data_IF_726872391388
#
_entry.id   IF_726872391388
#
_cell.length_a   1.000
_cell.length_b   1.000
_cell.length_c   1.000
_cell.angle_alpha   90.00
_cell.angle_beta   90.00
_cell.angle_gamma   90.00
#
_symmetry.space_group_name_H-M   'P 1'
#
loop_
_entity.id
_entity.type
_entity.pdbx_description
1 polymer ?
#
# COMPACT_ATOMS: atom_id res chain seq x y z
N UNK A 1 -5.85 26.95 -2.66
CA UNK A 1 -4.85 25.88 -3.10
C UNK A 1 -4.95 26.01 -4.79
N UNK A 2 -4.17 26.41 -5.53
CA UNK A 2 -4.47 27.01 -7.00
C UNK A 2 -5.15 25.90 -7.69
N UNK A 3 -5.98 26.54 -8.41
CA UNK A 3 -7.16 25.76 -9.30
C UNK A 3 -6.01 25.42 -10.30
N UNK A 4 -5.10 26.01 -11.05
CA UNK A 4 -4.27 24.88 -11.94
C UNK A 4 -3.83 24.08 -11.26
N UNK A 5 -3.02 23.62 -10.01
CA UNK A 5 -2.53 22.45 -9.04
C UNK A 5 -4.08 21.83 -9.60
N UNK A 6 -5.07 22.00 -8.95
CA UNK A 6 -6.25 21.06 -8.59
C UNK A 6 -6.46 20.13 -9.77
N UNK A 7 -6.61 21.20 -11.22
CA UNK A 7 -6.66 20.56 -12.14
C UNK A 7 -5.67 19.66 -12.72
N UNK A 8 -4.44 19.63 -12.52
CA UNK A 8 -3.47 18.40 -12.73
C UNK A 8 -3.44 17.03 -11.99
N UNK A 9 -4.20 17.01 -10.94
CA UNK A 9 -4.53 15.81 -10.25
C UNK A 9 -5.51 15.16 -10.30
N UNK A 10 -6.56 16.38 -11.19
CA UNK A 10 -7.99 15.84 -11.67
C UNK A 10 -7.60 14.99 -12.99
N UNK A 11 -7.09 15.38 -13.85
CA UNK A 11 -6.95 14.69 -15.45
C UNK A 11 -5.63 14.65 -15.96
N UNK A 12 -4.59 15.21 -14.78
CA UNK A 12 -2.77 14.82 -15.61
C UNK A 12 -2.53 13.82 -15.31
N UNK A 13 -1.35 13.49 -15.92
CA UNK A 13 -0.43 12.36 -15.71
C UNK A 13 0.05 12.11 -14.21
N UNK A 14 -0.48 12.88 -13.69
CA UNK A 14 -0.27 13.29 -12.14
C UNK A 14 -1.25 13.14 -11.05
N UNK A 15 -2.03 12.62 -12.08
CA UNK A 15 -3.50 12.27 -11.46
C UNK A 15 -3.01 11.44 -9.96
N UNK A 16 -3.97 11.20 -8.72
CA UNK A 16 -3.90 10.17 -8.03
C UNK A 16 -3.87 9.00 -7.87
N UNK A 17 -4.61 8.31 -9.36
CA UNK A 17 -4.57 7.21 -9.59
C UNK A 17 -2.81 7.14 -10.41
N UNK A 18 -1.94 7.73 -11.33
CA UNK A 18 -0.86 7.32 -11.75
C UNK A 18 0.41 8.04 -10.72
N UNK A 19 -0.06 8.21 -9.33
CA UNK A 19 0.97 8.63 -8.52
C UNK A 19 0.98 7.41 -7.23
N UNK A 20 0.02 6.41 -7.32
CA UNK A 20 -0.48 5.67 -6.59
C UNK A 20 0.26 4.11 -6.61
N UNK A 21 1.08 3.46 -6.34
CA UNK A 21 1.01 2.00 -6.29
C UNK A 21 0.87 1.21 -5.56
N UNK A 22 -0.34 0.82 -6.10
CA UNK A 22 -1.11 -0.17 -5.21
C UNK A 22 -0.59 -2.07 -5.12
N UNK A 23 -0.15 -2.77 -3.87
CA UNK A 23 0.02 -3.91 -4.06
C UNK A 23 -0.22 -4.81 -3.32
N UNK A 24 -0.88 -6.12 -3.55
CA UNK A 24 -1.06 -7.15 -2.21
C UNK A 24 -0.54 -8.02 -1.87
N UNK A 25 -0.12 -8.25 -0.15
CA UNK A 25 0.90 -8.76 0.40
C UNK A 25 0.41 -10.07 0.84
N UNK A 26 0.44 -11.35 0.61
CA UNK A 26 0.11 -12.92 0.39
C UNK A 26 0.97 -13.78 1.31
N UNK A 27 0.57 -14.61 2.10
CA UNK A 27 1.46 -15.77 2.11
C UNK A 27 1.05 -17.13 1.50
N UNK A 28 1.76 -18.03 1.94
CA UNK A 28 1.25 -19.52 1.17
C UNK A 28 0.17 -20.09 2.19
N UNK A 29 -0.69 -20.57 1.04
CA UNK A 29 -1.93 -20.95 1.56
C UNK A 29 -2.19 -22.36 1.27
N UNK A 30 -3.73 -23.03 1.46
CA UNK A 30 -4.04 -24.43 0.78
C UNK A 30 -3.74 -24.32 -0.35
N UNK A 31 -3.61 -25.40 -1.10
CA UNK A 31 -3.31 -25.53 -2.92
C UNK A 31 -4.56 -25.17 -3.49
N UNK A 32 -5.86 -25.04 -2.65
CA UNK A 32 -7.04 -24.56 -3.85
C UNK A 32 -7.23 -23.20 -3.90
N UNK A 33 -6.93 -22.64 -2.84
CA UNK A 33 -6.71 -20.99 -2.81
C UNK A 33 -5.25 -20.83 -3.79
N UNK A 34 -4.40 -21.69 -3.47
CA UNK A 34 -3.27 -21.02 -3.85
C UNK A 34 -3.54 -21.00 -5.44
N UNK A 35 -4.28 -21.86 -6.39
CA UNK A 35 -4.48 -21.65 -7.24
C UNK A 35 -5.40 -20.72 -8.15
N UNK A 36 -6.47 -20.61 -7.01
CA UNK A 36 -7.04 -19.08 -7.51
C UNK A 36 -5.89 -17.57 -7.18
N UNK A 37 -4.93 -17.52 -6.62
CA UNK A 37 -4.41 -17.08 -6.37
C UNK A 37 -3.24 -16.78 -7.99
N UNK A 38 -2.78 -17.94 -8.51
CA UNK A 38 -2.06 -17.97 -9.60
C UNK A 38 -2.81 -17.20 -10.62
N UNK A 39 -4.45 -17.53 -10.86
CA UNK A 39 -5.10 -17.31 -11.84
C UNK A 39 -5.22 -16.01 -11.32
N UNK A 40 -5.34 -15.46 -10.87
CA UNK A 40 -5.96 -13.98 -10.42
C UNK A 40 -4.68 -12.97 -11.03
N UNK A 41 -3.19 -13.75 -10.25
CA UNK A 41 -1.75 -13.19 -10.52
C UNK A 41 -1.49 -12.77 -11.90
N UNK A 42 -2.14 -13.90 -12.87
CA UNK A 42 -1.95 -13.52 -14.00
C UNK A 42 -2.97 -12.34 -15.02
N UNK A 43 -4.07 -12.32 -14.54
CA UNK A 43 -4.76 -10.91 -14.90
C UNK A 43 -4.00 -9.63 -14.33
N UNK A 44 -3.86 -9.80 -12.92
CA UNK A 44 -3.71 -7.97 -12.08
C UNK A 44 -2.15 -8.04 -12.09
N UNK A 45 -1.36 -8.94 -11.82
CA UNK A 45 -0.41 -9.14 -11.74
C UNK A 45 0.96 -8.04 -10.72
N UNK A 46 -0.21 -8.07 -9.80
CA UNK A 46 -0.22 -6.44 -8.39
C UNK A 46 0.16 -7.48 -7.06
N UNK A 47 0.53 -8.87 -6.90
CA UNK A 47 0.66 -9.68 -5.96
C UNK A 47 2.51 -9.59 -5.32
N UNK A 48 2.61 -9.60 -4.27
CA UNK A 48 3.71 -9.90 -3.75
C UNK A 48 3.79 -11.18 -2.62
N UNK A 49 4.32 -12.34 -2.99
CA UNK A 49 3.92 -13.62 -1.50
C UNK A 49 5.27 -13.78 -1.44
N UNK A 50 4.85 -14.10 0.02
CA UNK A 50 6.29 -15.01 1.10
C UNK A 50 6.19 -15.82 0.69
N UNK A 51 6.97 -16.84 1.27
CA UNK A 51 8.00 -17.66 1.70
C UNK A 51 6.79 -18.53 3.03
N UNK A 52 6.21 -17.85 3.59
CA UNK A 52 5.42 -17.81 4.98
C UNK A 52 4.37 -18.53 5.13
N UNK A 53 3.52 -19.11 5.75
CA UNK A 53 2.11 -19.21 5.61
C UNK A 53 1.36 -18.29 6.25
N UNK A 54 0.56 -18.04 5.52
CA UNK A 54 -0.63 -16.69 5.86
C UNK A 54 -1.62 -17.16 6.69
N UNK A 55 -1.49 -16.47 8.06
CA UNK A 55 -2.26 -16.43 8.77
C UNK A 55 -1.73 -15.23 9.64
N UNK A 56 -2.71 -15.26 11.10
CA UNK A 56 -2.67 -14.10 11.84
C UNK A 56 -1.35 -13.79 12.66
N UNK A 57 -0.81 -14.47 13.10
CA UNK A 57 0.45 -14.68 13.65
C UNK A 57 1.89 -14.47 12.84
N UNK A 58 1.59 -14.56 11.66
CA UNK A 58 2.87 -14.32 10.44
C UNK A 58 2.05 -12.59 10.11
N UNK A 59 1.88 -11.90 10.40
CA UNK A 59 1.31 -10.46 9.90
C UNK A 59 2.52 -9.61 9.72
N UNK A 60 3.59 -10.09 10.71
CA UNK A 60 4.66 -9.16 10.95
C UNK A 60 5.64 -9.60 9.91
N UNK A 61 5.33 -10.74 9.47
CA UNK A 61 6.68 -11.27 8.10
C UNK A 61 5.77 -10.55 7.04
N UNK A 62 4.28 -10.72 6.88
CA UNK A 62 3.54 -9.91 5.91
C UNK A 62 4.35 -8.66 5.39
N UNK A 63 4.27 -7.48 6.88
CA UNK A 63 4.54 -6.79 6.82
C UNK A 63 5.75 -5.94 6.82
N UNK A 64 6.76 -7.11 7.03
CA UNK A 64 8.35 -7.11 6.55
C UNK A 64 8.40 -7.16 5.15
N UNK A 65 7.55 -8.04 4.46
CA UNK A 65 7.67 -8.60 3.42
C UNK A 65 7.22 -7.64 2.60
N UNK A 66 6.30 -6.79 2.44
CA UNK A 66 5.57 -5.49 2.02
C UNK A 66 6.99 -4.26 1.80
N UNK A 67 7.56 -3.93 2.78
CA UNK A 67 8.46 -2.76 3.22
C UNK A 67 9.76 -3.28 2.91
N UNK A 68 9.84 -4.30 2.37
CA UNK A 68 11.51 -4.98 1.94
C UNK A 68 11.03 -4.84 0.23
N UNK A 69 9.90 -5.79 -0.33
CA UNK A 69 9.39 -5.18 -1.65
C UNK A 69 10.05 -3.67 -2.28
N UNK A 70 8.75 -3.00 -1.27
CA UNK A 70 9.00 -1.65 -1.64
C UNK A 70 9.86 -0.95 -1.97
N UNK A 71 10.98 -1.33 -0.47
CA UNK A 71 12.49 -0.99 -0.57
C UNK A 71 13.41 -1.15 -1.84
N UNK A 72 13.14 -2.61 -2.46
CA UNK A 72 14.10 -3.00 -3.42
C UNK A 72 13.33 -2.63 -5.45
N UNK A 73 12.36 -2.66 -5.09
CA UNK A 73 11.89 -2.38 -6.52
C UNK A 73 10.53 -1.01 -6.49
N UNK A 74 10.53 -0.42 -5.98
CA UNK A 74 9.94 1.14 -5.99
C UNK A 74 10.90 2.08 -5.34
N UNK A 75 10.49 3.39 -5.99
CA UNK A 75 11.07 4.85 -5.99
C UNK A 75 9.82 5.45 -5.13
N UNK A 76 10.04 5.41 -4.19
CA UNK A 76 8.84 6.25 -3.30
C UNK A 76 9.00 7.03 -2.42
N UNK A 77 8.12 8.07 -1.99
CA UNK A 77 8.01 9.35 -1.28
C UNK A 77 7.71 8.88 0.02
N UNK A 78 6.62 7.79 0.23
CA UNK A 78 5.64 7.85 1.31
C UNK A 78 5.35 6.33 0.86
N UNK A 79 4.97 5.23 1.96
CA UNK A 79 4.77 3.71 2.21
C UNK A 79 3.26 3.37 3.23
N UNK A 80 2.48 3.12 2.53
CA UNK A 80 1.27 3.36 3.33
C UNK A 80 1.13 1.44 3.36
N UNK A 81 0.74 1.53 4.95
CA UNK A 81 0.52 -0.03 5.26
C UNK A 81 -0.98 -0.33 5.18
N UNK A 82 -2.45 -1.24 4.82
CA UNK A 82 -3.44 -0.87 5.29
C UNK A 82 -4.16 -2.33 5.27
N UNK A 83 -5.04 -2.95 5.87
CA UNK A 83 -5.69 -3.74 5.72
C UNK A 83 -6.75 -3.67 4.47
N UNK A 84 -6.98 -5.30 4.19
CA UNK A 84 -8.01 -5.22 3.03
C UNK A 84 -9.14 -5.01 3.23
N UNK A 85 -9.87 -4.84 4.48
CA UNK A 85 -11.10 -4.11 5.35
C UNK A 85 -11.07 -2.80 5.73
N UNK A 86 -10.26 -2.18 5.09
CA UNK A 86 -9.92 -0.89 5.01
C UNK A 86 -9.89 0.19 4.28
N UNK A 87 -11.01 0.92 4.06
CA UNK A 87 -11.21 2.14 3.20
C UNK A 87 -10.57 3.37 3.61
N UNK A 88 -9.41 3.63 1.90
CA UNK A 88 -8.88 4.44 1.59
C UNK A 88 -9.08 5.31 0.94
N UNK A 89 -9.38 6.91 1.32
CA UNK A 89 -9.89 8.04 0.57
C UNK A 89 -8.19 8.31 0.11
N UNK A 90 -7.64 7.64 -0.81
CA UNK A 90 -6.32 8.22 -1.73
C UNK A 90 -6.26 9.63 -2.39
N UNK A 91 -7.57 10.10 -2.90
CA UNK A 91 -6.99 11.62 -3.30
C UNK A 91 -7.07 12.49 -2.10
N UNK A 92 -7.76 12.29 -1.09
CA UNK A 92 -7.49 13.12 -0.07
C UNK A 92 -5.95 12.76 0.94
N UNK A 93 -5.33 11.76 0.90
CA UNK A 93 -4.49 11.47 1.20
C UNK A 93 -3.38 11.77 0.75
N UNK A 94 -3.26 12.12 -0.98
CA UNK A 94 -2.04 12.14 -1.57
C UNK A 94 -2.07 13.74 -1.03
N UNK A 95 -2.78 15.09 -1.58
CA UNK A 95 -3.56 16.18 -0.92
C UNK A 95 -2.85 16.50 0.22
N UNK A 96 -3.02 15.60 1.20
CA UNK A 96 -2.56 15.80 2.65
C UNK A 96 -1.09 15.56 2.88
N UNK A 97 -0.48 14.14 2.35
CA UNK A 97 0.77 14.00 2.26
C UNK A 97 1.64 14.96 1.75
N UNK A 98 1.35 15.90 0.68
CA UNK A 98 1.80 17.24 0.33
C UNK A 98 1.97 18.20 1.15
N UNK A 99 1.31 18.17 1.79
CA UNK A 99 1.95 19.25 3.21
C UNK A 99 2.35 19.28 3.89
N UNK A 100 2.89 18.21 4.03
CA UNK A 100 3.45 17.60 5.52
C UNK A 100 4.96 17.72 4.93
N UNK A 101 5.79 17.96 6.29
CA UNK A 101 7.24 18.12 5.74
C UNK A 101 7.51 16.92 5.64
N UNK A 102 8.97 17.06 4.75
CA UNK A 102 9.48 16.11 3.81
C UNK A 102 9.93 14.73 4.40
N UNK A 103 10.47 14.94 5.77
CA UNK A 103 11.39 13.87 6.59
C UNK A 103 10.91 13.68 7.94
N UNK A 104 11.00 12.61 8.16
CA UNK A 104 10.86 11.59 8.78
C UNK A 104 9.63 11.47 9.34
N UNK A 105 8.23 11.46 8.48
CA UNK A 105 7.01 11.35 8.33
C UNK A 105 6.39 9.89 9.22
N UNK A 106 6.02 9.47 10.40
CA UNK A 106 5.38 8.35 10.70
C UNK A 106 4.10 8.99 11.62
N UNK A 107 3.08 7.99 10.72
CA UNK A 107 1.77 9.10 11.07
C UNK A 107 0.27 7.88 11.22
N UNK A 108 -0.39 7.64 11.72
CA UNK A 108 -1.45 7.08 12.11
C UNK A 108 -2.21 7.35 13.66
N UNK A 109 -3.30 6.16 13.71
CA UNK A 109 -4.11 6.35 14.51
C UNK A 109 -2.60 5.36 15.67
N UNK A 110 -2.24 6.18 16.41
CA UNK A 110 -1.69 5.51 17.23
C UNK A 110 -2.25 5.77 18.88
N UNK A 111 -1.94 4.34 19.14
CA UNK A 111 -2.74 4.39 20.82
C UNK A 111 -1.89 4.38 21.78
N UNK A 112 -1.65 5.63 22.78
CA UNK A 112 -0.78 5.50 23.66
C UNK A 112 -1.05 5.04 25.26
N UNK A 113 -2.53 5.01 25.77
CA UNK A 113 -2.45 4.10 26.45
C UNK A 113 -2.06 3.33 26.89
N UNK A 114 -1.21 2.99 27.64
CA UNK A 114 -0.25 1.69 28.31
C UNK A 114 -1.50 1.75 29.57
N UNK A 115 -2.54 0.92 29.81
CA UNK A 115 -2.47 0.21 31.09
C UNK A 115 -1.29 -0.49 31.78
#
# INVERSE_FOLDING_TARGET
MDPEITNIISEGPYSAESMIKTVFLLGQTNKETQRSIETESEYYNDLVIGSFTDSYGNLTLKTKLGLQWAQTFCKFEYYLKTDDDVFVYSKGLVKWLWQLPKERVYTGRCDFNKT
#
